data_IF_482699552793
#
_entry.id   IF_482699552793
#
_cell.length_a   1.000
_cell.length_b   1.000
_cell.length_c   1.000
_cell.angle_alpha   90.00
_cell.angle_beta   90.00
_cell.angle_gamma   90.00
#
_symmetry.space_group_name_H-M   'P 1'
#
loop_
_entity.id
_entity.type
_entity.pdbx_description
1 polymer ?
#
# COMPACT_ATOMS: atom_id res chain seq x y z
N UNK A 1 -21.44 20.50 -38.09
CA UNK A 1 -20.00 20.07 -37.76
C UNK A 1 -20.10 20.36 -36.17
N UNK A 2 -21.27 21.19 -35.36
CA UNK A 2 -21.09 21.80 -34.45
C UNK A 2 -21.07 20.46 -33.31
N UNK A 3 -21.56 20.01 -33.22
CA UNK A 3 -21.71 18.76 -32.32
C UNK A 3 -20.59 18.04 -32.12
N UNK A 4 -19.72 17.64 -33.41
CA UNK A 4 -18.60 16.61 -32.96
C UNK A 4 -17.70 17.62 -32.29
N UNK A 5 -17.33 18.98 -32.53
CA UNK A 5 -16.47 19.62 -31.96
C UNK A 5 -17.25 19.96 -30.64
N UNK A 6 -18.42 19.90 -30.09
CA UNK A 6 -18.72 19.81 -28.18
C UNK A 6 -18.28 18.48 -27.91
N UNK A 7 -18.80 17.46 -28.49
CA UNK A 7 -17.96 16.33 -27.92
C UNK A 7 -16.57 15.88 -27.50
N UNK A 8 -16.06 16.77 -28.97
CA UNK A 8 -14.05 16.89 -28.76
C UNK A 8 -13.55 17.13 -27.41
N UNK A 9 -14.55 17.97 -27.17
CA UNK A 9 -14.32 19.14 -25.61
C UNK A 9 -14.55 18.34 -24.79
N UNK A 10 -15.81 17.62 -24.70
CA UNK A 10 -16.15 17.17 -23.23
C UNK A 10 -15.28 15.79 -22.90
N UNK A 11 -15.04 14.93 -23.76
CA UNK A 11 -14.28 14.00 -24.28
C UNK A 11 -12.45 14.26 -23.74
N UNK A 12 -12.27 15.07 -23.99
CA UNK A 12 -10.62 15.98 -23.96
C UNK A 12 -10.59 16.52 -21.96
N UNK A 13 -11.98 16.67 -21.51
CA UNK A 13 -11.86 16.89 -19.92
C UNK A 13 -12.00 15.83 -19.35
N UNK A 14 -13.09 14.67 -20.06
CA UNK A 14 -14.13 13.43 -18.85
C UNK A 14 -12.46 12.42 -19.00
N UNK A 15 -12.10 12.16 -20.20
CA UNK A 15 -11.01 11.25 -19.84
C UNK A 15 -9.96 11.68 -19.21
N UNK A 16 -9.03 12.76 -18.54
CA UNK A 16 -8.17 12.74 -17.87
C UNK A 16 -8.98 12.38 -16.22
N UNK A 17 -10.25 12.84 -16.32
CA UNK A 17 -10.76 12.52 -14.88
C UNK A 17 -10.79 11.20 -14.05
N UNK A 18 -11.49 10.67 -15.74
CA UNK A 18 -11.65 9.09 -15.52
C UNK A 18 -10.31 8.24 -15.01
N UNK A 19 -9.63 8.79 -15.74
CA UNK A 19 -8.40 7.91 -15.62
C UNK A 19 -7.70 8.38 -14.21
N UNK A 20 -7.92 9.33 -13.60
CA UNK A 20 -7.62 9.68 -12.46
C UNK A 20 -8.42 8.59 -11.15
N UNK A 21 -9.74 8.66 -11.03
CA UNK A 21 -10.64 7.54 -10.60
C UNK A 21 -9.91 6.30 -10.79
N UNK A 22 -9.96 5.54 -11.72
CA UNK A 22 -9.68 4.15 -12.08
C UNK A 22 -7.82 4.40 -11.50
N UNK A 23 -6.78 5.18 -11.31
CA UNK A 23 -5.64 5.54 -10.40
C UNK A 23 -6.14 4.83 -9.01
N UNK A 24 -7.08 6.10 -8.57
CA UNK A 24 -7.51 6.12 -6.84
C UNK A 24 -8.08 4.30 -6.67
N UNK A 25 -8.96 4.25 -7.67
CA UNK A 25 -9.57 2.65 -7.33
C UNK A 25 -8.32 1.66 -7.21
N UNK A 26 -7.22 1.82 -7.74
CA UNK A 26 -6.00 0.91 -7.90
C UNK A 26 -5.54 1.28 -6.88
N UNK A 27 -5.27 2.03 -6.27
CA UNK A 27 -4.27 2.44 -5.28
C UNK A 27 -5.02 2.15 -3.81
N UNK A 28 -6.39 2.16 -3.60
CA UNK A 28 -7.22 1.81 -2.47
C UNK A 28 -7.27 0.66 -2.49
N UNK A 29 -6.56 -0.13 -3.54
CA UNK A 29 -6.89 -2.25 -3.31
C UNK A 29 -5.82 -1.91 -3.07
N UNK A 30 -4.33 -1.74 -3.04
CA UNK A 30 -2.76 -1.53 -2.74
C UNK A 30 -3.32 -1.05 -0.97
N UNK A 31 -3.92 0.19 -0.24
CA UNK A 31 -4.25 0.53 0.66
C UNK A 31 -5.17 -0.75 1.16
N UNK A 32 -5.70 -1.97 0.88
CA UNK A 32 -6.79 -2.63 2.01
C UNK A 32 -5.95 -3.66 1.64
N UNK A 33 -5.47 -4.38 1.05
CA UNK A 33 -4.00 -5.13 0.52
C UNK A 33 -2.88 -5.06 2.00
N UNK A 34 -2.09 -3.71 2.13
CA UNK A 34 -1.11 -3.40 2.55
C UNK A 34 -1.97 -3.54 4.34
N UNK A 35 -3.01 -2.90 4.57
CA UNK A 35 -3.99 -2.99 5.73
C UNK A 35 -4.35 -4.12 6.19
N UNK A 36 -4.79 -5.55 5.48
CA UNK A 36 -4.64 -6.49 6.13
C UNK A 36 -3.65 -7.19 6.83
N UNK A 37 -2.40 -7.03 6.37
CA UNK A 37 -1.66 -7.18 7.34
C UNK A 37 -1.03 -6.56 8.76
N UNK A 38 -1.78 -5.30 9.33
CA UNK A 38 -1.47 -4.73 10.27
C UNK A 38 -1.64 -5.55 11.59
N UNK A 39 -3.05 -6.08 11.69
CA UNK A 39 -3.29 -6.84 12.65
C UNK A 39 -2.28 -8.26 12.93
N UNK A 40 -2.23 -9.35 11.52
CA UNK A 40 -1.47 -10.38 11.74
C UNK A 40 -0.26 -10.18 12.31
N UNK A 41 0.38 -8.87 11.92
CA UNK A 41 2.07 -8.22 12.10
C UNK A 41 1.90 -8.16 13.47
N UNK A 42 1.38 -7.51 14.56
CA UNK A 42 1.10 -6.91 15.52
C UNK A 42 1.18 -8.24 16.60
N UNK A 43 -0.07 -9.12 16.32
CA UNK A 43 0.04 -10.50 16.95
C UNK A 43 0.93 -10.86 16.83
N UNK A 44 1.79 -11.23 15.68
CA UNK A 44 3.02 -11.97 15.69
C UNK A 44 4.14 -11.81 16.12
N UNK A 45 4.54 -9.65 16.12
CA UNK A 45 5.17 -9.18 16.74
C UNK A 45 4.64 -9.17 18.40
N UNK A 46 3.97 -9.31 19.06
CA UNK A 46 3.32 -9.41 20.44
C UNK A 46 3.87 -10.90 21.01
N UNK A 47 3.84 -12.35 20.15
CA UNK A 47 3.35 -13.50 20.55
C UNK A 47 5.19 -13.97 21.27
N UNK A 48 5.96 -12.73 19.83
CA UNK A 48 7.60 -13.52 19.47
C UNK A 48 8.56 -12.48 19.61
N UNK A 49 7.67 -11.34 20.06
CA UNK A 49 8.67 -10.33 20.57
C UNK A 49 9.61 -9.96 19.33
N UNK A 50 9.54 -10.13 18.16
CA UNK A 50 9.87 -10.04 16.69
C UNK A 50 9.04 -9.96 15.44
N UNK A 51 9.76 -9.32 14.11
CA UNK A 51 8.78 -9.69 13.08
C UNK A 51 9.42 -11.17 12.63
N UNK A 52 8.48 -11.37 11.64
CA UNK A 52 8.59 -12.66 10.92
C UNK A 52 9.68 -12.46 10.02
N UNK A 53 10.60 -13.70 9.63
CA UNK A 53 11.80 -13.79 8.72
C UNK A 53 11.31 -13.72 7.41
N UNK A 54 9.78 -14.03 7.30
CA UNK A 54 9.74 -14.32 5.79
C UNK A 54 7.76 -14.27 5.90
N UNK A 55 6.98 -13.69 4.98
CA UNK A 55 5.69 -13.80 4.59
C UNK A 55 5.68 -14.67 3.46
N UNK A 56 5.23 -15.36 3.58
CA UNK A 56 4.51 -16.59 3.21
C UNK A 56 3.62 -16.70 2.43
N UNK A 57 2.94 -17.15 0.86
CA UNK A 57 1.30 -17.16 0.34
C UNK A 57 0.64 -18.07 1.91
N UNK A 58 -0.98 -17.64 1.56
CA UNK A 58 -1.72 -18.08 2.58
C UNK A 58 -1.83 -19.35 2.40
N UNK A 59 -1.97 -19.98 1.25
CA UNK A 59 -1.65 -21.61 1.01
C UNK A 59 -0.37 -22.80 1.19
N UNK A 60 0.59 -21.25 1.23
CA UNK A 60 2.51 -21.96 2.04
C UNK A 60 1.97 -22.56 3.19
N UNK A 61 2.74 -24.03 3.13
CA UNK A 61 2.81 -24.37 4.94
C UNK A 61 4.38 -23.68 5.50
N UNK A 62 4.06 -22.62 6.91
CA UNK A 62 5.09 -21.70 7.18
C UNK A 62 6.27 -22.76 7.75
N UNK A 63 7.62 -22.36 7.86
CA UNK A 63 8.17 -22.49 8.32
C UNK A 63 8.85 -22.03 9.89
N UNK A 64 9.20 -22.03 10.68
CA UNK A 64 9.85 -21.49 12.22
C UNK A 64 9.79 -20.02 11.48
N UNK A 65 9.87 -18.90 12.54
CA UNK A 65 9.46 -17.84 12.07
C UNK A 65 8.68 -17.43 10.63
N UNK A 66 8.41 -18.09 10.20
CA UNK A 66 7.38 -17.52 8.72
C UNK A 66 5.67 -17.22 8.96
N UNK A 67 5.12 -16.37 8.30
CA UNK A 67 3.74 -15.98 8.61
C UNK A 67 3.13 -16.40 7.50
N UNK A 68 1.94 -16.83 7.44
CA UNK A 68 0.87 -16.71 6.25
C UNK A 68 0.78 -14.96 5.78
N UNK A 69 0.26 -14.46 4.99
CA UNK A 69 0.12 -13.49 4.43
C UNK A 69 -0.53 -13.42 3.19
N UNK A 70 -1.44 -12.50 2.65
CA UNK A 70 -1.59 -12.39 1.31
C UNK A 70 -0.72 -11.23 0.79
N UNK A 71 -0.33 -11.76 0.08
CA UNK A 71 1.21 -10.74 -0.68
C UNK A 71 1.05 -10.03 -1.83
N UNK A 72 -0.10 -10.67 -2.88
CA UNK A 72 -0.56 -10.65 -4.39
C UNK A 72 -1.74 -9.99 -4.16
N UNK A 73 -1.72 -8.71 -4.63
CA UNK A 73 -3.10 -8.21 -5.06
C UNK A 73 -3.62 -8.23 -6.42
N UNK A 74 -4.32 -7.67 -7.32
CA UNK A 74 -4.62 -7.51 -8.58
C UNK A 74 -3.53 -6.64 -9.38
N UNK A 75 -3.44 -5.26 -8.95
CA UNK A 75 -2.61 -4.10 -9.36
C UNK A 75 -1.49 -4.15 -8.07
N UNK A 76 -1.33 -4.87 -7.08
CA UNK A 76 -0.04 -4.67 -6.12
C UNK A 76 0.34 -5.88 -5.32
N UNK A 77 1.75 -5.57 -5.29
CA UNK A 77 2.41 -6.82 -4.50
C UNK A 77 3.01 -6.19 -3.13
N UNK A 78 2.86 -7.12 -2.11
CA UNK A 78 3.45 -6.95 -0.71
C UNK A 78 5.25 -7.18 -0.67
N UNK A 79 6.32 -6.59 -0.05
CA UNK A 79 7.05 -7.14 0.27
C UNK A 79 6.96 -8.70 0.95
N UNK A 80 8.03 -9.70 0.72
CA UNK A 80 7.82 -11.41 1.23
C UNK A 80 8.58 -10.97 2.90
N UNK A 81 9.06 -9.50 3.12
CA UNK A 81 10.28 -9.05 3.81
C UNK A 81 9.71 -7.97 4.71
N UNK A 82 9.58 -7.99 6.32
CA UNK A 82 9.51 -6.14 7.09
C UNK A 82 10.67 -5.91 7.15
N UNK A 83 10.76 -4.59 6.97
CA UNK A 83 12.25 -3.77 7.24
C UNK A 83 12.36 -3.59 8.25
N UNK A 84 13.49 -3.46 9.16
CA UNK A 84 13.73 -2.77 10.35
C UNK A 84 13.88 -3.28 11.46
N UNK A 85 13.90 -3.53 12.34
CA UNK A 85 14.15 -4.16 13.57
C UNK A 85 12.70 -4.17 14.80
N UNK A 86 12.38 -5.16 14.97
CA UNK A 86 11.57 -5.20 16.23
C UNK A 86 11.60 -4.33 17.35
N UNK A 87 10.87 -3.33 18.01
CA UNK A 87 9.65 -3.27 17.54
C UNK A 87 9.06 -2.08 16.04
N UNK A 88 10.35 -1.59 16.08
CA UNK A 88 10.64 -0.48 14.24
C UNK A 88 10.12 -1.91 13.47
N UNK A 89 9.11 -1.40 12.59
CA UNK A 89 9.29 -2.68 11.08
C UNK A 89 9.05 -1.06 9.99
N UNK A 90 8.50 -1.81 8.97
CA UNK A 90 7.97 -1.24 7.47
C UNK A 90 7.73 -2.42 6.76
N UNK A 91 6.73 -2.33 5.78
CA UNK A 91 6.07 -3.25 4.86
C UNK A 91 6.11 -2.37 3.94
N UNK A 92 6.19 -2.49 2.60
CA UNK A 92 6.46 -1.98 1.34
C UNK A 92 5.28 -2.88 0.04
N UNK A 93 4.54 -1.73 -0.28
CA UNK A 93 3.83 -2.10 -1.24
C UNK A 93 3.71 -1.69 -2.32
N UNK A 94 4.18 -2.45 -3.96
CA UNK A 94 4.38 -1.93 -4.92
C UNK A 94 3.00 -1.96 -5.83
N UNK A 95 2.98 -1.28 -6.59
CA UNK A 95 2.02 -1.21 -7.87
C UNK A 95 2.82 -1.41 -9.06
N UNK A 96 2.72 -2.48 -9.32
CA UNK A 96 2.90 -3.97 -10.03
C UNK A 96 2.68 -3.56 -11.92
N UNK A 97 1.23 -3.53 -11.78
CA UNK A 97 0.33 -2.86 -13.21
C UNK A 97 -0.84 -1.98 -13.30
N UNK A 98 -1.41 -1.27 -14.04
CA UNK A 98 -2.20 -0.69 -14.32
C UNK A 98 -1.74 1.10 -14.02
N UNK A 99 -2.22 1.89 -14.21
CA UNK A 99 -2.56 3.20 -14.00
C UNK A 99 -1.66 3.91 -13.26
N UNK A 100 -2.10 2.83 -12.02
CA UNK A 100 -1.25 3.33 -10.70
C UNK A 100 0.11 2.51 -10.45
N UNK A 101 0.79 1.77 -11.54
CA UNK A 101 2.09 1.29 -11.86
C UNK A 101 3.04 2.38 -12.71
N UNK A 102 2.81 3.57 -12.48
CA UNK A 102 3.86 4.31 -13.27
C UNK A 102 5.46 4.54 -12.42
N UNK A 103 6.37 4.35 -13.49
CA UNK A 103 7.36 4.15 -12.85
C UNK A 103 7.83 4.68 -11.63
N UNK A 104 8.60 4.87 -10.53
CA UNK A 104 8.70 6.08 -9.43
C UNK A 104 8.02 6.51 -8.98
N UNK A 105 6.78 6.31 -8.86
CA UNK A 105 5.33 6.35 -8.36
C UNK A 105 4.43 5.77 -7.90
N UNK A 106 4.69 4.26 -7.53
CA UNK A 106 4.11 3.13 -7.43
C UNK A 106 4.42 3.02 -6.34
N UNK A 107 4.85 3.53 -5.42
CA UNK A 107 5.22 2.72 -3.82
C UNK A 107 4.37 3.39 -2.79
N UNK A 108 3.70 2.45 -2.40
CA UNK A 108 2.79 2.80 -1.01
C UNK A 108 3.79 2.17 0.17
N UNK A 109 4.16 2.65 1.67
CA UNK A 109 4.60 1.73 3.03
C UNK A 109 3.84 2.34 4.20
N UNK A 110 3.72 1.23 4.72
CA UNK A 110 3.53 1.21 6.08
C UNK A 110 4.73 0.77 7.15
N UNK A 111 4.64 1.82 7.73
CA UNK A 111 5.53 1.95 9.07
C UNK A 111 4.90 2.33 10.46
N UNK A 112 5.39 1.22 11.21
CA UNK A 112 5.74 1.37 12.39
C UNK A 112 6.95 1.67 13.91
N UNK A 113 6.91 1.85 14.65
CA UNK A 113 7.83 2.02 15.60
C UNK A 113 7.06 1.43 17.02
N UNK A 114 5.49 0.67 17.18
CA UNK A 114 5.73 0.43 18.90
C UNK A 114 4.86 -0.96 17.93
N UNK A 115 5.60 -1.83 17.53
CA UNK A 115 5.39 -3.24 17.42
C UNK A 115 3.51 -3.48 16.45
N UNK A 116 3.78 -2.65 16.06
CA UNK A 116 2.87 -2.70 15.18
C UNK A 116 1.19 -2.54 15.76
N UNK A 117 1.27 -1.71 16.94
CA UNK A 117 -0.16 -1.56 17.71
C UNK A 117 -0.81 -0.08 16.76
N UNK A 118 0.08 0.94 15.83
CA UNK A 118 -0.13 1.83 14.97
C UNK A 118 0.73 1.51 14.08
N UNK A 119 0.04 2.16 12.81
CA UNK A 119 1.00 1.90 11.96
C UNK A 119 0.29 3.50 10.65
N UNK A 120 1.49 4.18 10.61
CA UNK A 120 1.88 5.30 9.84
C UNK A 120 1.67 4.60 7.73
N UNK A 121 0.29 5.25 7.21
CA UNK A 121 0.59 5.09 5.80
C UNK A 121 1.34 5.90 4.93
N UNK A 122 2.03 5.51 4.10
CA UNK A 122 3.30 6.47 3.64
C UNK A 122 3.76 7.61 4.17
N UNK A 123 3.19 8.52 4.11
CA UNK A 123 4.25 9.94 4.66
C UNK A 123 3.08 10.16 5.97
N UNK A 124 2.33 9.52 6.48
CA UNK A 124 1.21 10.09 7.55
C UNK A 124 2.16 10.17 9.03
N UNK A 125 1.58 10.73 9.99
CA UNK A 125 2.76 10.98 11.19
C UNK A 125 1.16 9.77 12.25
N UNK A 126 1.65 9.26 12.68
CA UNK A 126 0.69 7.95 13.96
C UNK A 126 1.79 8.13 15.01
N UNK A 127 1.32 9.18 16.32
CA UNK A 127 1.61 8.36 17.57
C UNK A 127 3.32 9.21 17.33
N UNK A 128 3.57 10.37 17.37
CA UNK A 128 4.76 10.83 16.57
C UNK A 128 5.58 10.53 15.56
N UNK A 129 5.54 8.79 15.16
CA UNK A 129 5.95 9.02 13.99
C UNK A 129 5.74 8.86 12.82
N UNK A 130 6.72 9.33 12.15
CA UNK A 130 6.61 10.05 10.51
C UNK A 130 6.46 8.84 9.83
N UNK A 131 5.72 8.25 9.06
CA UNK A 131 5.90 7.35 8.30
C UNK A 131 6.89 7.28 6.82
N UNK A 132 7.64 6.42 6.69
CA UNK A 132 8.94 5.75 5.32
C UNK A 132 7.83 6.34 3.92
N UNK A 133 8.09 7.57 3.22
CA UNK A 133 7.68 7.87 1.86
C UNK A 133 6.68 6.70 1.44
N UNK A 134 5.92 7.03 0.94
CA UNK A 134 5.34 7.16 -0.32
C UNK A 134 5.58 7.58 -1.72
N UNK A 135 5.77 6.69 -3.16
CA UNK A 135 6.05 7.89 -3.99
C UNK A 135 4.50 7.99 -5.14
N UNK A 136 3.22 7.75 -4.09
CA UNK A 136 2.35 7.67 -5.29
C UNK A 136 2.00 8.63 -4.99
N UNK A 137 1.82 9.78 -5.99
CA UNK A 137 1.23 11.15 -5.88
C UNK A 137 -0.16 11.24 -4.97
N UNK A 138 -0.63 12.34 -3.75
CA UNK A 138 -1.04 12.81 -2.97
C UNK A 138 -2.30 12.41 -3.43
N UNK A 139 -3.07 13.02 -4.74
CA UNK A 139 -3.97 13.04 -5.42
C UNK A 139 -4.71 11.55 -5.65
N UNK A 140 -4.10 10.20 -5.85
CA UNK A 140 -4.26 9.48 -5.90
C UNK A 140 -4.55 8.37 -4.74
N UNK A 141 -4.22 9.26 -3.22
CA UNK A 141 -4.10 8.39 -1.96
C UNK A 141 -5.15 8.94 -1.73
N UNK A 142 -5.87 7.87 -0.47
CA UNK A 142 -6.85 7.94 0.20
C UNK A 142 -6.49 8.79 1.50
N UNK A 143 -7.66 9.05 1.88
CA UNK A 143 -7.30 10.25 3.24
C UNK A 143 -6.64 9.63 4.21
N UNK A 144 -6.55 8.21 5.01
CA UNK A 144 -5.72 7.55 5.87
C UNK A 144 -4.30 7.25 5.39
N UNK A 145 -3.86 7.93 3.55
CA UNK A 145 -2.56 7.52 3.37
C UNK A 145 -2.03 8.82 3.32
N UNK A 146 -2.86 10.26 3.09
CA UNK A 146 -2.23 11.35 2.81
C UNK A 146 -1.32 11.92 4.10
N UNK A 147 -0.49 12.88 3.90
CA UNK A 147 0.25 13.48 4.51
C UNK A 147 -0.61 14.79 5.06
#
# INVERSE_FOLDING_TARGET
>A
MIVVAIIGILAAIAIPVYQDYITRAQVSEAVALGGGLKSPLAEYGADKNAWPTKLVAPTATPTAGQMNATLIGKYSQVTDTITGTYPVGQITVTMKTGKASAASKNVLTYSTNNGGSAWACGNTTVDGYAGTKTTIDAKYLPNACKP
#
